data_IF_159909009293
#
_entry.id   IF_159909009293
#
_cell.length_a   1.000
_cell.length_b   1.000
_cell.length_c   1.000
_cell.angle_alpha   90.00
_cell.angle_beta   90.00
_cell.angle_gamma   90.00
#
_symmetry.space_group_name_H-M   'P 1'
#
loop_
_entity.id
_entity.type
_entity.pdbx_description
1 polymer ?
#
# COMPACT_ATOMS: atom_id res chain seq x y z
N UNK A 1 4.43 -9.85 -2.17
CA UNK A 1 4.11 -8.87 -3.47
C UNK A 1 4.78 -7.70 -3.54
N UNK A 2 5.93 -7.83 -4.62
CA UNK A 2 6.87 -6.75 -4.69
C UNK A 2 6.08 -5.94 -5.79
N UNK A 3 5.37 -5.00 -5.23
CA UNK A 3 5.05 -3.89 -5.78
C UNK A 3 6.17 -3.02 -6.35
N UNK A 4 6.33 -2.72 -7.70
CA UNK A 4 7.02 -2.09 -8.79
C UNK A 4 6.53 -0.61 -8.71
N UNK A 5 7.21 0.49 -8.84
CA UNK A 5 6.04 1.77 -9.28
C UNK A 5 6.63 1.90 -10.43
N UNK A 6 5.74 2.78 -11.17
CA UNK A 6 6.92 2.97 -12.32
C UNK A 6 6.19 4.43 -12.61
N UNK A 7 7.23 5.24 -13.89
CA UNK A 7 6.96 6.64 -13.78
C UNK A 7 5.41 7.37 -14.12
N UNK A 8 4.48 6.40 -14.40
CA UNK A 8 3.29 6.65 -14.00
C UNK A 8 2.64 7.06 -12.83
N UNK A 9 2.88 5.92 -11.87
CA UNK A 9 2.92 6.06 -10.70
C UNK A 9 3.26 7.44 -9.95
N UNK A 10 4.33 7.66 -9.87
CA UNK A 10 5.56 9.31 -9.83
C UNK A 10 4.39 10.65 -9.91
N UNK A 11 4.06 10.33 -11.66
CA UNK A 11 3.24 11.42 -12.23
C UNK A 11 1.98 11.51 -11.78
N UNK A 12 1.59 10.61 -11.44
CA UNK A 12 -0.04 10.70 -10.21
C UNK A 12 0.15 11.05 -9.04
N UNK A 13 1.10 11.26 -8.40
CA UNK A 13 1.45 11.27 -7.25
C UNK A 13 1.68 13.26 -7.18
N UNK A 14 3.09 13.31 -8.05
CA UNK A 14 3.48 14.68 -8.42
C UNK A 14 2.21 15.92 -8.86
N UNK A 15 1.69 15.34 -9.94
CA UNK A 15 1.07 15.92 -10.46
C UNK A 15 -0.64 15.11 -10.87
N UNK A 16 -1.24 15.24 -9.69
CA UNK A 16 -2.37 14.34 -10.25
C UNK A 16 -3.60 14.65 -11.31
N UNK A 17 -3.45 16.21 -11.85
CA UNK A 17 -4.08 16.43 -12.78
C UNK A 17 -3.54 16.42 -14.16
N UNK A 18 -2.30 16.11 -14.28
CA UNK A 18 -1.49 15.63 -15.79
C UNK A 18 -2.31 14.67 -16.80
N UNK A 19 -2.15 15.06 -17.94
CA UNK A 19 -1.87 14.10 -18.92
C UNK A 19 -0.67 13.63 -19.25
N UNK A 20 -0.22 12.32 -19.96
CA UNK A 20 0.75 12.31 -20.23
C UNK A 20 0.90 10.73 -21.13
N UNK A 21 1.98 11.07 -22.11
CA UNK A 21 2.30 9.84 -23.08
C UNK A 21 3.44 9.32 -22.63
N UNK A 22 3.75 7.89 -22.50
CA UNK A 22 5.06 7.01 -21.78
C UNK A 22 5.34 6.40 -23.19
N UNK A 23 6.30 6.32 -23.86
CA UNK A 23 6.98 5.32 -24.68
C UNK A 23 8.60 4.92 -24.46
N UNK A 24 8.57 3.81 -24.51
CA UNK A 24 10.43 3.27 -24.43
C UNK A 24 10.29 3.78 -22.67
N UNK A 25 9.38 3.84 -21.71
CA UNK A 25 10.31 4.44 -20.42
C UNK A 25 9.83 5.97 -20.37
N UNK A 26 9.85 7.02 -21.23
CA UNK A 26 10.25 7.88 -21.28
C UNK A 26 8.99 9.21 -21.59
N UNK A 27 9.07 10.05 -21.13
CA UNK A 27 7.63 11.16 -21.52
C UNK A 27 7.78 11.60 -22.42
N UNK A 28 6.63 11.51 -23.10
CA UNK A 28 6.70 12.10 -25.04
C UNK A 28 6.19 12.97 -25.06
N UNK A 29 4.49 13.18 -24.12
CA UNK A 29 4.09 13.97 -23.87
C UNK A 29 3.47 14.16 -22.74
N UNK A 30 3.57 15.57 -22.24
CA UNK A 30 2.83 15.69 -20.64
C UNK A 30 2.31 17.52 -21.32
N UNK A 31 1.12 17.08 -20.01
CA UNK A 31 0.22 18.94 -20.10
C UNK A 31 -0.86 18.57 -18.49
N UNK A 32 -0.33 19.44 -18.04
CA UNK A 32 -1.10 19.58 -16.73
C UNK A 32 -2.24 20.52 -16.87
N UNK A 33 -3.80 20.51 -16.38
CA UNK A 33 -4.42 21.25 -16.12
C UNK A 33 -4.09 22.57 -15.46
N UNK A 34 -3.46 22.66 -13.91
CA UNK A 34 -2.91 23.60 -13.68
C UNK A 34 -1.40 24.50 -14.02
N UNK A 35 -1.37 24.00 -15.26
CA UNK A 35 0.06 24.60 -16.13
C UNK A 35 1.52 24.65 -15.28
N UNK A 36 1.30 23.20 -14.03
CA UNK A 36 2.55 23.02 -14.04
C UNK A 36 3.63 22.22 -14.68
N UNK A 37 4.89 22.45 -15.01
CA UNK A 37 5.90 22.07 -15.29
C UNK A 37 6.19 20.67 -15.55
N UNK A 38 6.35 19.90 -16.35
CA UNK A 38 6.94 18.22 -16.24
C UNK A 38 8.08 18.54 -15.34
N UNK A 39 7.83 17.17 -14.51
CA UNK A 39 8.63 16.59 -13.24
C UNK A 39 9.91 16.35 -13.86
N UNK A 40 10.75 16.58 -13.13
CA UNK A 40 12.41 16.23 -13.85
C UNK A 40 12.60 14.82 -13.40
N UNK A 41 13.84 14.07 -13.58
CA UNK A 41 13.97 12.81 -13.96
C UNK A 41 14.38 12.30 -12.20
N UNK A 42 14.64 13.37 -11.66
CA UNK A 42 15.41 13.19 -10.04
C UNK A 42 14.22 13.04 -9.50
N UNK A 43 13.17 14.28 -9.43
CA UNK A 43 11.74 14.34 -8.97
C UNK A 43 10.99 13.20 -8.95
N UNK A 44 11.17 12.38 -10.32
CA UNK A 44 10.38 11.42 -10.65
C UNK A 44 11.21 10.13 -10.01
N UNK A 45 12.25 10.16 -10.07
CA UNK A 45 13.29 8.92 -8.73
C UNK A 45 12.98 9.43 -7.33
N UNK A 46 12.73 10.60 -7.12
CA UNK A 46 12.66 10.54 -6.04
C UNK A 46 11.40 9.96 -5.01
N UNK A 47 10.59 10.58 -5.80
CA UNK A 47 9.31 10.59 -5.95
C UNK A 47 8.57 8.47 -5.71
N UNK A 48 9.30 8.15 -6.43
CA UNK A 48 9.68 6.53 -6.65
C UNK A 48 10.08 5.71 -5.46
N UNK A 49 10.93 6.55 -4.53
CA UNK A 49 11.62 5.87 -3.89
C UNK A 49 10.91 6.36 -2.20
N UNK A 50 9.94 7.34 -2.65
CA UNK A 50 9.31 7.86 -1.46
C UNK A 50 7.69 6.26 -1.70
N UNK A 51 7.28 6.32 -2.61
CA UNK A 51 6.39 5.70 -2.70
C UNK A 51 6.39 3.81 -2.62
N UNK A 52 7.74 3.74 -2.67
CA UNK A 52 8.31 2.62 -2.52
C UNK A 52 8.43 2.27 -0.65
N UNK A 53 9.19 3.42 -0.22
CA UNK A 53 9.01 3.55 1.69
C UNK A 53 7.92 3.04 2.15
N UNK A 54 7.19 4.23 1.48
CA UNK A 54 5.80 4.55 1.86
C UNK A 54 4.61 2.57 1.97
N UNK A 55 5.16 2.21 0.52
CA UNK A 55 4.66 1.09 0.69
C UNK A 55 5.07 -0.11 1.74
N UNK A 56 6.30 -0.12 1.84
CA UNK A 56 7.42 -0.93 2.51
C UNK A 56 6.75 -1.02 4.21
N UNK A 57 6.65 0.07 4.67
CA UNK A 57 6.35 0.63 5.85
C UNK A 57 4.87 0.26 6.51
N UNK A 58 3.84 0.14 5.69
CA UNK A 58 2.14 -0.91 5.19
C UNK A 58 2.82 -1.94 5.60
N UNK A 59 3.47 -3.09 5.19
CA UNK A 59 3.67 -4.15 4.88
C UNK A 59 3.06 -4.85 5.77
N UNK A 60 3.45 -4.79 7.22
CA UNK A 60 2.79 -5.33 8.24
C UNK A 60 1.32 -5.01 8.33
N UNK A 61 0.90 -4.13 7.83
CA UNK A 61 -0.82 -4.01 7.88
C UNK A 61 -1.09 -4.74 7.04
N UNK A 62 -0.76 -4.77 5.58
CA UNK A 62 -1.26 -5.32 4.56
C UNK A 62 -1.46 -6.96 4.37
N UNK A 63 -0.30 -7.31 5.28
CA UNK A 63 -0.20 -8.75 5.95
C UNK A 63 -1.10 -9.39 6.53
N UNK A 64 -1.57 -8.36 7.86
CA UNK A 64 -2.33 -8.84 8.72
C UNK A 64 -3.50 -8.37 8.78
N UNK A 65 -3.76 -7.66 7.88
CA UNK A 65 -5.80 -7.72 7.00
C UNK A 65 -5.91 -8.86 6.46
N UNK A 66 -5.08 -9.54 5.72
CA UNK A 66 -5.08 -10.48 4.98
C UNK A 66 -5.46 -11.50 5.73
N UNK A 67 -4.66 -11.44 7.18
CA UNK A 67 -4.75 -13.13 8.11
C UNK A 67 -6.12 -12.78 8.46
N UNK A 68 -6.53 -11.58 9.09
CA UNK A 68 -7.59 -10.98 9.96
C UNK A 68 -9.07 -11.36 8.98
N UNK A 69 -8.81 -11.13 7.80
CA UNK A 69 -9.90 -11.34 6.45
C UNK A 69 -10.45 -12.47 6.64
N UNK A 70 -9.64 -13.70 6.68
CA UNK A 70 -9.35 -15.37 7.01
C UNK A 70 -10.42 -15.48 7.88
N UNK A 71 -10.22 -15.06 9.39
CA UNK A 71 -11.07 -15.31 10.17
C UNK A 71 -12.75 -15.00 10.25
N UNK A 72 -13.24 -15.84 11.14
CA UNK A 72 -14.96 -15.65 11.01
C UNK A 72 -14.85 -14.96 12.92
N UNK A 73 -14.32 -13.71 12.58
CA UNK A 73 -14.03 -12.77 13.85
C UNK A 73 -15.03 -12.69 14.50
N UNK A 74 -16.23 -12.30 14.27
CA UNK A 74 -17.72 -11.84 14.91
C UNK A 74 -18.13 -13.17 15.58
N UNK A 75 -18.53 -14.41 14.72
CA UNK A 75 -18.90 -16.13 15.71
C UNK A 75 -17.35 -15.99 16.57
N UNK A 76 -16.38 -15.77 16.00
CA UNK A 76 -14.96 -16.09 17.49
C UNK A 76 -15.46 -15.19 18.51
N UNK A 77 -15.93 -14.19 18.49
CA UNK A 77 -15.79 -13.62 19.53
C UNK A 77 -17.14 -14.02 20.41
N UNK A 78 -18.52 -14.45 19.83
CA UNK A 78 -19.49 -14.50 20.18
C UNK A 78 -19.31 -16.10 20.71
N UNK A 79 -18.56 -17.09 19.89
CA UNK A 79 -18.35 -18.03 20.81
C UNK A 79 -17.54 -18.03 21.78
N UNK A 80 -16.55 -17.05 22.47
CA UNK A 80 -15.62 -17.10 23.71
C UNK A 80 -16.56 -16.59 24.23
N UNK A 81 -17.63 -15.60 24.03
CA UNK A 81 -18.40 -14.89 25.02
C UNK A 81 -19.38 -16.00 25.86
N UNK A 82 -19.81 -17.14 25.06
CA UNK A 82 -20.58 -17.83 25.39
C UNK A 82 -20.01 -19.40 26.04
N UNK A 83 -18.61 -19.81 25.63
CA UNK A 83 -18.01 -20.72 25.89
C UNK A 83 -16.89 -20.54 27.40
N UNK A 84 -16.31 -18.79 27.56
CA UNK A 84 -16.07 -18.50 28.38
C UNK A 84 -14.19 -18.91 27.73
N UNK A 85 -13.84 -18.65 26.93
CA UNK A 85 -12.60 -18.99 26.07
C UNK A 85 -12.20 -17.91 25.41
N UNK A 86 -10.52 -17.97 24.60
CA UNK A 86 -10.33 -16.72 24.38
C UNK A 86 -9.63 -16.97 22.87
N UNK A 87 -10.10 -18.11 22.04
CA UNK A 87 -9.55 -18.23 20.98
C UNK A 87 -9.66 -17.18 19.60
N UNK A 88 -10.86 -16.04 19.73
CA UNK A 88 -10.26 -15.05 19.20
C UNK A 88 -9.40 -14.20 19.40
N UNK A 89 -8.45 -14.29 20.63
CA UNK A 89 -7.32 -13.48 21.18
C UNK A 89 -6.24 -14.13 20.99
N UNK A 90 -6.39 -15.28 21.08
CA UNK A 90 -4.99 -16.03 20.81
C UNK A 90 -4.68 -16.06 19.27
N UNK A 91 -5.73 -16.08 18.43
CA UNK A 91 -5.48 -15.93 16.92
C UNK A 91 -5.27 -14.28 16.60
N UNK A 92 -5.67 -13.99 17.09
CA UNK A 92 -5.01 -12.01 16.92
C UNK A 92 -3.47 -12.50 17.31
N UNK A 93 -2.87 -13.08 18.48
CA UNK A 93 -2.14 -13.04 19.23
C UNK A 93 -1.21 -13.81 18.08
N UNK A 94 -1.39 -15.10 17.41
CA UNK A 94 -0.63 -15.69 16.41
C UNK A 94 -0.03 -14.77 15.66
N UNK A 95 -1.22 -14.17 14.88
CA UNK A 95 -1.20 -13.37 13.75
C UNK A 95 -0.46 -11.84 13.96
N UNK A 96 -0.03 -11.73 14.97
CA UNK A 96 0.67 -10.26 15.12
C UNK A 96 2.14 -10.98 15.57
N UNK A 97 2.23 -12.32 16.22
CA UNK A 97 3.39 -12.73 16.56
C UNK A 97 4.36 -13.36 15.28
N UNK A 98 3.59 -13.69 14.02
CA UNK A 98 3.91 -14.35 13.16
C UNK A 98 4.17 -13.34 12.18
N UNK A 99 3.71 -12.22 12.01
CA UNK A 99 3.65 -10.59 11.05
C UNK A 99 4.13 -9.63 12.22
N UNK A 100 5.08 -9.34 12.97
CA UNK A 100 5.54 -8.83 13.80
C UNK A 100 5.24 -7.04 13.45
N UNK A 101 5.25 -5.98 14.10
CA UNK A 101 5.63 -4.63 13.81
C UNK A 101 6.90 -4.46 13.34
N UNK A 102 7.18 -3.69 12.25
CA UNK A 102 8.55 -3.18 11.92
C UNK A 102 9.13 -2.62 12.68
#
# INVERSE_FOLDING_TARGET
MEIKFEIEDALRSLVPDCKFTIVDNKITYFKSESSAEQPSEKEISDELKKLETEYDSYEYARLRKREYDKLNQLELIYDDKINSTDKWGEAIAKIKKDIPKG
#
